data_IF_246469282803
#
_entry.id   IF_246469282803
#
_cell.length_a   1.000
_cell.length_b   1.000
_cell.length_c   1.000
_cell.angle_alpha   90.00
_cell.angle_beta   90.00
_cell.angle_gamma   90.00
#
_symmetry.space_group_name_H-M   'P 1'
#
loop_
_entity.id
_entity.type
_entity.pdbx_description
1 polymer ?
#
# COMPACT_ATOMS: atom_id res chain seq x y z
N UNK A 1 16.35 6.65 5.10
CA UNK A 1 15.78 5.75 5.77
C UNK A 1 14.32 6.15 6.29
N UNK A 2 12.77 5.79 6.14
CA UNK A 2 11.61 6.17 6.95
C UNK A 2 11.26 7.68 6.29
N UNK A 3 11.58 8.15 5.10
CA UNK A 3 11.18 9.79 5.26
C UNK A 3 9.91 9.34 3.75
N UNK A 4 9.79 8.11 3.27
CA UNK A 4 8.71 8.26 2.38
C UNK A 4 7.51 6.83 2.46
N UNK A 5 7.73 6.28 3.41
CA UNK A 5 6.40 5.47 4.27
C UNK A 5 5.87 6.06 5.28
N UNK A 6 6.33 7.10 6.14
CA UNK A 6 5.33 7.80 6.91
C UNK A 6 5.06 9.20 6.40
N UNK A 7 4.21 9.55 5.29
CA UNK A 7 3.38 10.32 5.93
C UNK A 7 2.35 9.94 6.45
N UNK A 8 2.32 9.97 7.94
CA UNK A 8 1.13 9.74 9.07
C UNK A 8 0.15 10.23 8.48
N UNK A 9 -0.82 9.92 7.84
CA UNK A 9 -2.40 10.03 6.97
C UNK A 9 -2.85 11.36 7.00
N UNK A 10 -3.35 11.70 5.84
CA UNK A 10 -3.93 12.10 5.22
C UNK A 10 -5.53 11.24 4.66
N UNK A 11 -6.50 11.46 5.81
CA UNK A 11 -7.39 10.18 5.77
C UNK A 11 -7.10 8.95 4.83
N UNK A 12 -7.13 7.86 5.99
CA UNK A 12 -7.24 6.47 5.56
C UNK A 12 -7.95 6.72 4.33
N UNK A 13 -7.22 6.27 2.96
CA UNK A 13 -7.84 5.96 1.60
C UNK A 13 -9.63 5.43 1.93
N UNK A 14 -9.55 4.12 2.78
CA UNK A 14 -10.34 3.49 3.27
C UNK A 14 -11.52 4.21 3.73
N UNK A 15 -11.60 5.14 4.51
CA UNK A 15 -12.36 6.55 5.56
C UNK A 15 -12.96 7.62 4.30
N UNK A 16 -13.14 7.15 3.17
CA UNK A 16 -13.33 8.17 1.67
C UNK A 16 -14.64 8.13 2.09
N UNK A 17 -15.14 9.19 2.55
CA UNK A 17 -16.81 9.75 2.31
C UNK A 17 -17.22 10.57 1.09
N UNK A 18 -18.18 10.60 -0.05
CA UNK A 18 -18.19 11.34 -0.37
C UNK A 18 -18.45 12.66 -0.25
N UNK A 19 -19.21 13.78 -0.84
CA UNK A 19 -19.51 15.02 -0.47
C UNK A 19 -20.84 14.78 0.75
N UNK A 20 -21.59 13.75 0.35
CA UNK A 20 -22.67 13.73 1.56
C UNK A 20 -22.57 12.92 2.75
N UNK A 21 -21.24 12.42 2.67
CA UNK A 21 -20.57 11.47 4.14
C UNK A 21 -20.74 9.97 3.70
N UNK A 22 -21.82 9.85 2.56
CA UNK A 22 -21.60 8.36 2.36
C UNK A 22 -19.89 7.77 2.13
N UNK A 23 -19.89 6.27 2.47
CA UNK A 23 -18.73 5.87 1.93
C UNK A 23 -18.59 6.00 0.81
N UNK A 24 -17.66 6.51 0.11
CA UNK A 24 -17.31 5.91 -1.30
C UNK A 24 -16.83 4.53 -1.33
N UNK A 25 -17.87 3.77 -2.54
CA UNK A 25 -16.82 2.55 -3.16
C UNK A 25 -16.20 1.71 -1.65
N UNK A 26 -16.28 0.99 -1.72
CA UNK A 26 -15.10 -0.22 -0.38
C UNK A 26 -13.97 -0.31 -1.46
N UNK A 27 -12.95 0.10 -1.00
CA UNK A 27 -11.72 -0.41 -1.43
C UNK A 27 -11.04 -1.11 -1.25
N UNK A 28 -10.37 -1.95 -2.63
CA UNK A 28 -10.18 -3.04 -1.87
C UNK A 28 -8.99 -3.27 -0.88
N UNK A 29 -8.54 -4.50 -0.29
CA UNK A 29 -7.66 -4.51 0.93
C UNK A 29 -6.40 -4.35 0.13
N UNK A 30 -5.68 -4.68 -1.02
CA UNK A 30 -4.98 -3.98 -1.74
C UNK A 30 -4.56 -2.85 -1.91
N UNK A 31 -5.86 -1.86 -1.87
CA UNK A 31 -5.85 -0.39 -1.92
C UNK A 31 -6.53 -0.01 -3.43
N UNK A 32 -6.60 1.41 -3.64
CA UNK A 32 -7.20 2.07 -5.10
C UNK A 32 -5.98 2.64 -5.38
N UNK A 33 -5.90 2.84 -6.81
CA UNK A 33 -5.43 3.47 -7.86
C UNK A 33 -5.30 5.00 -7.23
N UNK A 34 -6.43 6.12 -6.83
CA UNK A 34 -6.18 7.01 -6.15
C UNK A 34 -5.75 7.20 -4.77
N UNK A 35 -4.57 6.36 -4.43
CA UNK A 35 -4.34 5.98 -2.91
C UNK A 35 -2.79 5.75 -3.17
N UNK A 36 -2.08 6.19 -2.10
CA UNK A 36 -0.96 5.30 -1.95
C UNK A 36 -1.35 3.89 -1.55
N UNK A 37 0.19 2.87 -1.65
CA UNK A 37 0.21 1.55 -1.13
C UNK A 37 -0.26 1.24 0.16
N UNK A 38 -1.38 0.32 0.55
CA UNK A 38 -1.07 0.19 1.81
C UNK A 38 -0.29 -1.17 2.49
N UNK A 39 0.00 -1.11 4.10
CA UNK A 39 0.58 -2.11 4.22
C UNK A 39 0.62 -4.01 3.38
N UNK A 40 -1.02 -3.99 3.35
CA UNK A 40 -1.21 -5.14 2.83
C UNK A 40 -0.60 -5.43 1.26
N UNK A 41 -0.96 -4.57 0.50
CA UNK A 41 -0.07 -4.62 -0.69
C UNK A 41 1.67 -4.72 -0.59
N UNK A 42 1.98 -4.08 -0.03
CA UNK A 42 3.20 -3.84 0.33
C UNK A 42 3.88 -5.40 0.87
N UNK A 43 3.39 -5.87 1.90
CA UNK A 43 3.64 -7.73 2.47
C UNK A 43 3.44 -8.22 1.47
N UNK A 44 2.27 -8.41 0.71
CA UNK A 44 2.12 -9.19 -0.70
C UNK A 44 3.05 -8.96 -1.84
N UNK A 45 3.71 -8.18 -1.61
CA UNK A 45 4.68 -7.56 -2.83
C UNK A 45 6.13 -8.76 -2.79
N UNK A 46 6.63 -8.42 -1.36
CA UNK A 46 7.68 -9.05 -0.94
C UNK A 46 6.99 -10.89 -0.39
N UNK A 47 6.17 -11.21 -0.05
CA UNK A 47 5.32 -12.24 -0.35
C UNK A 47 5.89 -12.97 -1.79
N UNK A 48 5.10 -12.37 -3.16
CA UNK A 48 5.48 -12.80 -4.36
C UNK A 48 6.74 -12.50 -4.86
N UNK A 49 7.82 -11.71 -4.62
CA UNK A 49 9.28 -11.70 -4.74
C UNK A 49 9.93 -13.10 -3.89
N UNK A 50 9.57 -13.30 -3.22
CA UNK A 50 10.01 -14.49 -2.39
C UNK A 50 9.45 -15.73 -2.61
N UNK A 51 8.33 -15.99 -3.28
CA UNK A 51 7.52 -16.72 -3.99
C UNK A 51 8.62 -16.95 -5.71
N UNK A 52 9.04 -16.28 -6.33
CA UNK A 52 9.32 -16.61 -7.31
C UNK A 52 10.95 -16.44 -7.14
N UNK A 53 11.54 -15.74 -6.56
CA UNK A 53 12.85 -15.55 -6.26
C UNK A 53 13.38 -16.06 -5.05
N UNK A 54 13.21 -16.97 -4.12
CA UNK A 54 13.09 -17.23 -2.65
C UNK A 54 14.94 -17.68 -2.28
N UNK A 55 15.65 -17.54 -3.13
CA UNK A 55 17.30 -17.34 -2.73
C UNK A 55 17.76 -15.96 -3.93
N UNK A 56 18.26 -14.93 -3.53
CA UNK A 56 18.57 -14.10 -4.19
C UNK A 56 19.81 -13.25 -3.10
N UNK A 57 20.93 -13.04 -4.06
CA UNK A 57 22.33 -12.63 -3.50
C UNK A 57 21.82 -10.84 -3.19
N UNK A 58 21.40 -9.98 -3.61
CA UNK A 58 20.89 -8.84 -2.88
C UNK A 58 19.63 -8.72 -3.23
N UNK A 59 19.47 -7.53 -2.99
CA UNK A 59 18.11 -6.23 -2.69
C UNK A 59 18.12 -5.47 -3.52
N UNK A 60 18.32 -4.81 -4.67
CA UNK A 60 18.39 -3.06 -4.78
C UNK A 60 16.92 -2.56 -4.54
N UNK A 61 16.75 -1.51 -3.35
CA UNK A 61 15.73 -0.48 -2.86
C UNK A 61 16.16 0.59 -3.26
N UNK A 62 15.61 1.48 -4.37
CA UNK A 62 16.14 2.89 -4.72
C UNK A 62 14.99 3.97 -3.79
N UNK A 63 14.32 3.72 -2.22
CA UNK A 63 13.45 4.70 -1.73
C UNK A 63 12.02 4.46 -2.57
#
# INVERSE_FOLDING_TARGET
MLFLLLHKTPKRCWERKDSIGSPIKPMGVYGDYQCDSPWALVESAVHAMKSKHGDVDFILWTG
#
